data_IF_717107335077
#
_entry.id   IF_717107335077
#
_cell.length_a   1.000
_cell.length_b   1.000
_cell.length_c   1.000
_cell.angle_alpha   90.00
_cell.angle_beta   90.00
_cell.angle_gamma   90.00
#
_symmetry.space_group_name_H-M   'P 1'
#
loop_
_entity.id
_entity.type
_entity.pdbx_description
1 polymer ?
#
# COMPACT_ATOMS: atom_id res chain seq x y z
N UNK A 1 15.16 -18.55 -19.81
CA UNK A 1 13.61 -17.75 -19.29
C UNK A 1 13.92 -16.16 -18.70
N UNK A 2 14.84 -16.07 -17.67
CA UNK A 2 15.09 -15.00 -17.00
C UNK A 2 15.16 -13.91 -18.53
N UNK A 3 16.17 -13.99 -19.32
CA UNK A 3 16.73 -12.99 -20.30
C UNK A 3 15.34 -12.94 -21.07
N UNK A 4 14.29 -13.87 -21.41
CA UNK A 4 12.84 -13.61 -22.12
C UNK A 4 11.94 -12.27 -21.17
N UNK A 5 12.14 -12.32 -20.22
CA UNK A 5 11.18 -11.99 -18.88
C UNK A 5 12.03 -10.57 -18.85
N UNK A 6 13.52 -9.81 -18.67
CA UNK A 6 14.03 -8.73 -19.03
C UNK A 6 13.71 -7.83 -20.02
N UNK A 7 13.49 -8.95 -21.24
CA UNK A 7 13.82 -8.16 -22.35
C UNK A 7 12.17 -7.31 -22.76
N UNK A 8 10.96 -7.97 -21.96
CA UNK A 8 9.67 -7.76 -22.18
C UNK A 8 9.56 -6.60 -20.72
N UNK A 9 9.37 -5.28 -21.46
CA UNK A 9 9.33 -4.40 -20.94
C UNK A 9 7.93 -3.99 -19.82
N UNK A 10 7.03 -4.75 -20.30
CA UNK A 10 5.45 -4.65 -19.45
C UNK A 10 5.66 -5.39 -18.56
N UNK A 11 6.89 -6.72 -18.52
CA UNK A 11 6.65 -7.62 -17.46
C UNK A 11 7.96 -6.97 -16.60
N UNK A 12 8.89 -6.12 -17.24
CA UNK A 12 9.59 -5.08 -16.07
C UNK A 12 9.27 -3.78 -15.45
N UNK A 13 8.12 -3.56 -16.03
CA UNK A 13 7.37 -2.52 -15.18
C UNK A 13 6.12 -2.60 -14.13
N UNK A 14 5.77 -3.59 -14.70
CA UNK A 14 5.18 -4.71 -13.54
C UNK A 14 5.89 -5.03 -11.90
N UNK A 15 6.74 -5.63 -12.87
CA UNK A 15 7.71 -6.31 -11.24
C UNK A 15 8.39 -5.43 -10.60
N UNK A 16 8.85 -4.12 -10.99
CA UNK A 16 9.17 -2.98 -10.24
C UNK A 16 7.79 -1.80 -9.40
N UNK A 17 6.63 -1.74 -9.87
CA UNK A 17 5.75 -1.52 -9.53
C UNK A 17 5.45 -2.52 -8.24
N UNK A 18 5.39 -3.33 -8.22
CA UNK A 18 4.87 -4.39 -7.59
C UNK A 18 5.87 -4.63 -6.20
N UNK A 19 7.15 -4.27 -6.79
CA UNK A 19 8.14 -4.31 -5.49
C UNK A 19 8.05 -3.20 -4.93
N UNK A 20 7.93 -2.13 -5.36
CA UNK A 20 7.39 -0.32 -4.83
C UNK A 20 5.99 -0.78 -3.93
N UNK A 21 4.85 -1.68 -4.59
CA UNK A 21 4.02 -2.12 -3.20
C UNK A 21 4.39 -2.69 -2.15
N UNK A 22 5.47 -4.07 -2.49
CA UNK A 22 5.56 -4.57 -1.26
C UNK A 22 6.12 -4.29 -0.35
N UNK A 23 7.46 -3.40 -0.54
CA UNK A 23 8.11 -2.08 0.42
C UNK A 23 7.17 -1.52 0.64
N UNK A 24 6.09 -0.74 -0.01
CA UNK A 24 5.41 0.37 0.74
C UNK A 24 4.92 -0.56 1.55
N UNK A 25 3.81 -1.76 1.68
CA UNK A 25 3.42 -2.52 2.71
C UNK A 25 3.57 -3.39 3.89
N UNK A 26 5.34 -3.63 3.35
CA UNK A 26 5.87 -4.14 4.33
C UNK A 26 6.91 -2.78 5.47
N UNK A 27 7.40 -1.49 4.92
CA UNK A 27 7.74 -0.76 5.11
C UNK A 27 6.93 0.74 5.45
N UNK A 28 6.26 0.81 5.33
CA UNK A 28 5.44 1.76 5.41
C UNK A 28 4.27 1.62 6.48
N UNK A 29 4.15 1.04 7.38
CA UNK A 29 3.36 1.05 8.62
C UNK A 29 4.61 0.93 9.71
N UNK A 30 5.77 0.82 9.50
CA UNK A 30 6.91 1.23 10.46
C UNK A 30 7.12 2.89 10.43
N UNK A 31 7.09 3.18 9.58
CA UNK A 31 7.26 4.70 8.88
C UNK A 31 6.49 5.69 8.98
N UNK A 32 4.85 5.51 9.04
CA UNK A 32 4.14 5.76 9.68
C UNK A 32 2.97 5.18 10.63
N UNK A 33 3.44 4.86 11.86
CA UNK A 33 2.90 4.49 13.12
C UNK A 33 1.51 5.43 13.17
N UNK A 34 0.45 5.03 12.68
CA UNK A 34 -0.97 5.97 13.03
C UNK A 34 -2.11 4.65 12.63
N UNK A 35 -2.42 4.37 13.70
CA UNK A 35 -3.74 3.05 14.23
C UNK A 35 -4.52 4.02 12.70
N UNK A 36 -4.84 2.69 11.59
CA UNK A 36 -5.70 3.06 10.53
C UNK A 36 -7.42 2.76 10.84
N UNK A 37 -7.95 2.40 12.33
CA UNK A 37 -9.08 2.62 12.34
C UNK A 37 -9.41 3.79 13.02
N UNK A 38 -8.05 4.59 14.28
CA UNK A 38 -8.07 5.93 14.80
C UNK A 38 -8.92 7.08 14.14
N UNK A 39 -9.73 7.95 14.38
CA UNK A 39 -10.10 9.09 14.10
C UNK A 39 -9.82 10.08 14.35
N UNK A 40 -8.54 10.59 13.74
CA UNK A 40 -7.62 11.41 13.80
C UNK A 40 -7.83 13.15 13.18
N UNK A 41 -8.74 13.13 12.47
CA UNK A 41 -8.55 14.42 12.17
C UNK A 41 -9.95 14.79 11.76
N UNK A 42 -10.65 15.87 11.17
CA UNK A 42 -11.98 16.32 10.04
C UNK A 42 -12.42 15.69 9.37
N UNK A 43 -13.34 14.57 9.07
CA UNK A 43 -13.85 14.20 7.74
C UNK A 43 -12.92 14.95 6.31
N UNK A 44 -13.18 14.09 5.46
CA UNK A 44 -12.56 14.44 3.66
C UNK A 44 -11.43 15.59 3.59
N UNK A 45 -10.61 15.70 4.74
CA UNK A 45 -9.19 16.72 4.52
C UNK A 45 -8.79 16.22 3.14
N UNK A 46 -8.42 17.60 2.66
CA UNK A 46 -7.21 17.12 1.49
C UNK A 46 -6.28 16.72 1.40
N UNK A 47 -5.51 16.20 0.96
CA UNK A 47 -3.64 16.15 0.77
C UNK A 47 -3.17 16.90 0.93
N UNK A 48 -2.28 16.35 1.66
CA UNK A 48 -0.98 17.89 2.20
C UNK A 48 -1.38 18.53 3.51
N UNK A 49 -2.80 18.61 3.76
CA UNK A 49 -3.35 19.27 4.55
C UNK A 49 -3.17 19.41 5.82
N UNK A 50 -2.41 19.92 7.22
CA UNK A 50 -2.39 19.53 8.51
C UNK A 50 -0.75 17.95 8.94
N UNK A 51 -0.28 17.84 8.08
CA UNK A 51 0.92 16.61 7.93
C UNK A 51 -0.29 15.49 7.74
N UNK A 52 -1.38 15.77 6.76
CA UNK A 52 -1.73 14.10 6.10
C UNK A 52 -1.47 13.86 4.68
N UNK A 53 -0.92 13.42 4.43
CA UNK A 53 -0.07 12.83 3.00
C UNK A 53 -1.37 12.76 2.27
N UNK A 54 -2.12 12.32 2.28
CA UNK A 54 -3.17 11.61 1.51
C UNK A 54 -4.93 12.25 2.06
N UNK A 55 -4.57 12.90 3.20
CA UNK A 55 -5.49 13.35 3.66
C UNK A 55 -6.90 12.25 4.69
N UNK A 56 -7.82 12.51 4.88
CA UNK A 56 -8.50 11.78 5.47
C UNK A 56 -9.73 11.36 4.88
N UNK A 57 -10.30 10.63 5.26
CA UNK A 57 -11.79 9.99 4.55
C UNK A 57 -12.69 10.54 5.37
N UNK A 58 -14.22 9.81 5.32
CA UNK A 58 -15.20 10.18 5.21
C UNK A 58 -15.56 9.68 7.21
N UNK A 59 -15.06 9.36 7.58
CA UNK A 59 -15.00 9.18 9.28
C UNK A 59 -14.09 9.81 9.58
N UNK A 60 -12.80 10.96 8.83
CA UNK A 60 -12.13 11.79 9.66
C UNK A 60 -10.70 10.54 10.19
N UNK A 61 -10.40 9.35 9.48
CA UNK A 61 -9.01 8.71 9.56
C UNK A 61 -8.34 8.94 8.28
N UNK A 62 -6.66 9.06 8.73
CA UNK A 62 -5.72 8.84 8.13
C UNK A 62 -5.77 7.80 6.80
N UNK A 63 -5.94 8.30 5.69
CA UNK A 63 -5.99 7.23 4.13
C UNK A 63 -4.55 7.22 4.18
N UNK A 64 -3.20 7.31 4.22
CA UNK A 64 -2.28 7.10 4.18
C UNK A 64 -2.12 6.02 4.89
N UNK A 65 -2.23 5.50 6.27
CA UNK A 65 -2.53 5.10 7.28
C UNK A 65 -3.11 3.48 6.53
N UNK A 66 -4.60 3.82 6.31
CA UNK A 66 -5.44 2.80 5.82
C UNK A 66 -4.82 2.46 4.57
N UNK A 67 -3.97 2.60 3.85
CA UNK A 67 -3.26 2.44 2.52
C UNK A 67 -2.92 1.00 2.68
N UNK A 68 -1.28 2.37 3.61
CA UNK A 68 -0.32 1.23 4.01
C UNK A 68 -0.59 0.28 4.68
N UNK A 69 -1.15 0.07 5.62
CA UNK A 69 -1.88 -1.01 6.39
C UNK A 69 -2.71 -2.07 5.60
N UNK A 70 -4.00 -1.73 5.05
CA UNK A 70 -4.65 -2.12 4.08
C UNK A 70 -3.65 -3.39 2.66
N UNK A 71 -3.30 -2.58 2.63
CA UNK A 71 -1.77 -3.09 1.64
C UNK A 71 -1.28 -4.24 1.68
N UNK A 72 -0.55 -4.29 3.39
CA UNK A 72 -0.49 -5.26 3.96
C UNK A 72 -0.98 -6.48 3.96
N UNK A 73 -2.53 -6.55 4.16
CA UNK A 73 -3.91 -7.24 4.58
C UNK A 73 -3.74 -8.10 2.88
N UNK A 74 -3.89 -7.29 1.99
CA UNK A 74 -3.89 -7.43 0.63
C UNK A 74 -2.97 -8.43 0.42
N UNK A 75 -1.89 -7.78 0.44
CA UNK A 75 -0.41 -9.07 -0.60
C UNK A 75 -0.49 -10.41 0.45
N UNK A 76 -0.53 -10.45 1.98
CA UNK A 76 -0.60 -11.45 3.14
C UNK A 76 -1.74 -12.39 1.94
N UNK A 77 -2.83 -11.82 1.44
CA UNK A 77 -4.25 -13.04 1.34
C UNK A 77 -3.84 -12.84 0.37
N UNK A 78 -3.54 -12.07 -0.90
CA UNK A 78 -2.88 -12.68 -2.04
C UNK A 78 -1.44 -13.96 -2.40
N UNK A 79 -0.74 -13.53 -1.40
CA UNK A 79 0.30 -14.68 -1.52
C UNK A 79 -0.03 -16.05 -1.23
N UNK A 80 -0.66 -16.24 0.02
CA UNK A 80 -1.68 -16.89 0.90
C UNK A 80 -2.72 -18.20 -0.69
N UNK A 81 -2.84 -16.83 -1.13
CA UNK A 81 -3.84 -17.49 -2.82
C UNK A 81 -3.44 -18.28 -3.56
N UNK A 82 -2.41 -17.35 -3.66
CA UNK A 82 -1.55 -18.44 -4.47
C UNK A 82 -0.32 -19.15 -4.49
N UNK A 83 0.00 -19.50 -3.31
CA UNK A 83 0.56 -20.76 -2.84
C UNK A 83 -0.60 -22.00 -2.91
N UNK A 84 -1.77 -21.41 -2.49
CA UNK A 84 -2.56 -22.10 -2.38
C UNK A 84 -3.24 -22.84 -3.91
N UNK A 85 -2.96 -22.28 -4.45
CA UNK A 85 -3.14 -22.83 -6.15
C UNK A 85 -2.22 -23.81 -6.97
N UNK A 86 -1.36 -23.93 -6.24
CA UNK A 86 -0.04 -24.75 -6.94
C UNK A 86 -0.42 -26.42 -6.12
#
# INVERSE_FOLDING_TARGET
>A
MVVIFLANRAAMVASIVLSIVVLAAIFGPMLHPVDPFEMVWAPFTPPGQDGFVLGTDYLGRDMLAALLNGGRVSLTIGLVAALMSV
#
